data_IF_973764709668
#
_entry.id   IF_973764709668
#
_cell.length_a   1.000
_cell.length_b   1.000
_cell.length_c   1.000
_cell.angle_alpha   90.00
_cell.angle_beta   90.00
_cell.angle_gamma   90.00
#
_symmetry.space_group_name_H-M   'P 1'
#
loop_
_entity.id
_entity.type
_entity.pdbx_description
1 polymer ?
#
# COMPACT_ATOMS: atom_id res chain seq x y z
N UNK A 1 -11.60 12.87 4.97
CA UNK A 1 -11.90 12.94 3.09
C UNK A 1 -12.80 13.50 2.94
N UNK A 2 -12.27 14.20 1.23
CA UNK A 2 -13.09 14.58 0.56
C UNK A 2 -13.96 14.01 -0.08
N UNK A 3 -15.29 14.03 -0.14
CA UNK A 3 -16.07 12.68 -1.00
C UNK A 3 -15.86 13.81 -2.42
N UNK A 4 -15.95 14.86 -2.38
CA UNK A 4 -16.00 15.37 -3.71
C UNK A 4 -15.72 16.92 -3.74
N UNK A 5 -15.07 17.65 -4.30
CA UNK A 5 -14.73 18.57 -4.60
C UNK A 5 -15.44 19.94 -4.75
N UNK A 6 -16.35 19.21 -5.68
CA UNK A 6 -17.85 19.73 -6.22
C UNK A 6 -18.76 18.88 -6.67
N UNK A 7 -18.75 18.58 -7.94
CA UNK A 7 -19.71 17.46 -8.48
C UNK A 7 -19.15 16.42 -8.64
N UNK A 8 -19.77 15.14 -7.92
CA UNK A 8 -19.76 14.04 -8.03
C UNK A 8 -18.86 13.38 -9.10
N UNK A 9 -20.60 13.47 -9.89
CA UNK A 9 -20.42 12.90 -11.42
C UNK A 9 -19.78 13.01 -12.07
N UNK A 10 -19.70 14.83 -12.02
CA UNK A 10 -18.66 15.20 -13.12
C UNK A 10 -17.03 14.71 -13.11
N UNK A 11 -16.52 14.78 -11.95
CA UNK A 11 -15.74 14.47 -10.73
C UNK A 11 -15.42 12.71 -11.75
N UNK A 12 -16.39 11.96 -11.85
CA UNK A 12 -16.39 10.79 -12.16
C UNK A 12 -15.37 10.62 -13.80
N UNK A 13 -16.62 11.27 -14.20
CA UNK A 13 -16.72 11.37 -15.84
C UNK A 13 -15.20 11.97 -16.23
N UNK A 14 -14.61 12.86 -15.80
CA UNK A 14 -13.38 13.61 -16.10
C UNK A 14 -12.29 12.72 -15.31
N UNK A 15 -12.61 11.89 -14.64
CA UNK A 15 -11.63 10.81 -13.93
C UNK A 15 -11.39 9.88 -14.96
N UNK A 16 -12.46 9.14 -15.73
CA UNK A 16 -12.77 8.39 -16.60
C UNK A 16 -11.84 8.69 -18.03
N UNK A 17 -12.08 9.90 -18.27
CA UNK A 17 -11.28 10.30 -19.10
C UNK A 17 -9.71 10.99 -19.20
N UNK A 18 -9.34 10.61 -17.71
CA UNK A 18 -8.15 11.33 -17.80
C UNK A 18 -7.75 12.67 -17.45
N UNK A 19 -8.82 13.20 -17.41
CA UNK A 19 -8.70 14.81 -17.15
C UNK A 19 -8.76 15.18 -15.69
N UNK A 20 -9.19 14.72 -14.85
CA UNK A 20 -8.49 14.91 -13.27
C UNK A 20 -7.74 13.84 -12.61
N UNK A 21 -7.62 14.52 -11.01
CA UNK A 21 -6.71 14.03 -10.07
C UNK A 21 -7.43 13.94 -9.20
N UNK A 22 -6.95 13.00 -8.23
CA UNK A 22 -7.80 12.25 -7.18
C UNK A 22 -6.98 12.48 -5.62
N UNK A 23 -7.11 13.01 -4.97
CA UNK A 23 -6.60 13.11 -3.64
C UNK A 23 -6.65 11.52 -2.97
N UNK A 24 -5.21 11.05 -2.25
CA UNK A 24 -5.29 9.50 -1.84
C UNK A 24 -5.06 9.80 -0.10
N UNK A 25 -5.33 9.54 0.52
CA UNK A 25 -5.65 9.39 2.13
C UNK A 25 -4.08 7.94 2.02
N UNK A 26 -3.02 8.45 1.92
CA UNK A 26 -2.47 7.08 2.11
C UNK A 26 -1.38 7.40 2.68
N UNK A 27 -0.54 6.93 3.48
CA UNK A 27 0.80 6.75 4.25
C UNK A 27 1.60 5.76 3.50
N UNK A 28 3.11 6.12 3.66
CA UNK A 28 4.01 5.27 3.41
C UNK A 28 5.04 4.84 3.99
N UNK A 29 5.33 3.72 4.77
CA UNK A 29 6.21 2.88 5.53
C UNK A 29 7.45 2.40 4.27
N UNK A 30 9.18 3.16 4.81
CA UNK A 30 10.27 2.99 4.14
C UNK A 30 10.53 1.43 5.18
N UNK A 31 11.16 0.08 4.95
CA UNK A 31 11.64 -0.73 5.92
C UNK A 31 13.35 -0.88 4.67
N UNK A 32 13.93 -0.97 5.26
CA UNK A 32 15.60 -0.65 4.72
C UNK A 32 15.99 -2.28 5.29
N UNK A 33 17.63 -2.60 4.88
CA UNK A 33 18.36 -3.56 5.31
C UNK A 33 18.56 -4.93 4.62
N UNK A 34 19.29 -5.53 4.61
CA UNK A 34 19.94 -6.75 3.58
C UNK A 34 18.61 -7.85 4.11
N UNK A 35 18.13 -7.79 5.00
CA UNK A 35 17.15 -9.23 5.40
C UNK A 35 15.49 -8.71 5.14
N UNK A 36 15.13 -7.56 4.57
CA UNK A 36 13.81 -6.83 4.76
C UNK A 36 13.09 -7.99 4.10
N UNK A 37 13.48 -8.40 2.62
CA UNK A 37 11.99 -8.90 1.92
C UNK A 37 12.10 -10.23 3.08
N UNK A 38 12.66 -11.05 3.22
CA UNK A 38 12.43 -12.14 4.28
C UNK A 38 11.82 -11.86 5.36
N UNK A 39 11.84 -11.32 5.60
CA UNK A 39 11.27 -10.17 7.02
C UNK A 39 9.90 -9.89 6.98
N UNK A 40 9.87 -9.35 5.58
CA UNK A 40 8.54 -9.38 5.02
C UNK A 40 7.42 -10.23 4.66
N UNK A 41 8.13 -11.41 4.07
CA UNK A 41 8.15 -12.44 3.72
C UNK A 41 6.98 -13.25 5.09
N UNK A 42 7.90 -13.19 6.16
CA UNK A 42 7.05 -13.84 6.95
C UNK A 42 6.19 -13.30 7.89
N UNK A 43 5.69 -11.47 7.36
CA UNK A 43 4.71 -10.97 7.89
C UNK A 43 3.63 -11.54 7.55
N UNK A 44 3.81 -11.31 6.23
CA UNK A 44 2.57 -11.03 5.31
C UNK A 44 1.91 -12.13 4.71
N UNK A 45 0.94 -12.22 3.94
CA UNK A 45 0.14 -13.54 3.41
C UNK A 45 1.15 -13.44 2.04
N UNK A 46 1.99 -12.60 1.28
CA UNK A 46 2.53 -12.72 0.05
C UNK A 46 3.62 -13.43 0.09
N UNK A 47 4.30 -13.47 -1.11
CA UNK A 47 5.49 -13.95 -0.72
C UNK A 47 6.53 -12.89 -1.43
N UNK A 48 6.92 -12.52 -0.92
CA UNK A 48 8.30 -11.36 -0.59
C UNK A 48 9.67 -11.76 -1.16
N UNK A 49 10.38 -12.88 -0.46
CA UNK A 49 11.64 -13.13 -1.01
C UNK A 49 12.53 -13.12 -1.93
N UNK A 50 11.90 -13.24 -2.94
CA UNK A 50 11.98 -13.65 -4.45
C UNK A 50 11.39 -11.93 -5.34
N UNK A 51 11.03 -10.92 -4.47
CA UNK A 51 10.25 -9.91 -5.21
C UNK A 51 11.44 -9.03 -6.32
N UNK A 52 10.93 -9.06 -7.07
CA UNK A 52 12.21 -8.34 -8.17
C UNK A 52 11.83 -6.78 -8.02
N UNK A 53 13.42 -6.36 -8.32
CA UNK A 53 13.11 -4.74 -8.35
C UNK A 53 12.31 -4.01 -8.80
N UNK A 54 11.49 -2.98 -8.76
CA UNK A 54 10.84 -2.24 -9.16
C UNK A 54 9.17 -2.77 -9.66
N UNK A 55 9.02 -4.37 -9.27
CA UNK A 55 7.85 -4.42 -9.31
C UNK A 55 6.64 -4.61 -8.35
N UNK A 56 5.39 -3.51 -8.28
CA UNK A 56 4.73 -3.38 -7.25
C UNK A 56 3.56 -4.79 -7.15
N UNK A 57 3.37 -5.32 -5.64
CA UNK A 57 2.75 -5.99 -5.36
C UNK A 57 1.61 -6.56 -4.29
N UNK A 58 0.88 -7.19 -4.00
CA UNK A 58 -0.22 -6.66 -2.78
C UNK A 58 -0.07 -7.45 -1.53
N UNK A 59 -0.13 -7.27 -0.58
CA UNK A 59 -0.55 -7.83 0.46
C UNK A 59 -0.75 -7.51 1.52
N UNK A 60 -1.24 -8.59 2.72
CA UNK A 60 -1.90 -8.99 3.28
C UNK A 60 -1.46 -9.18 5.05
N UNK A 61 -1.61 -8.20 6.05
CA UNK A 61 -1.48 -8.33 7.27
C UNK A 61 -2.42 -9.06 7.84
N UNK A 62 -2.24 -10.04 8.53
CA UNK A 62 -3.65 -11.49 8.88
C UNK A 62 -2.85 -11.07 10.44
N UNK A 63 -4.01 -11.40 11.38
CA UNK A 63 -4.09 -11.50 12.93
C UNK A 63 -3.89 -13.80 12.60
N UNK A 64 -3.83 -13.96 14.09
CA UNK A 64 -3.52 -15.68 14.36
C UNK A 64 -4.56 -16.21 13.66
N UNK A 65 -5.88 -15.98 13.38
CA UNK A 65 -7.03 -16.47 12.92
C UNK A 65 -7.29 -16.17 11.59
N UNK A 66 -6.16 -15.50 10.90
CA UNK A 66 -6.29 -15.38 9.19
C UNK A 66 -7.30 -14.20 9.20
N UNK A 67 -7.20 -13.08 9.56
CA UNK A 67 -8.32 -12.32 9.76
C UNK A 67 -7.46 -11.18 9.26
N UNK A 68 -8.18 -10.20 8.33
CA UNK A 68 -7.80 -9.20 7.40
C UNK A 68 -7.22 -8.58 8.30
N UNK A 69 -6.20 -7.81 9.13
CA UNK A 69 -5.73 -6.22 9.48
C UNK A 69 -5.56 -5.24 8.85
N UNK A 70 -5.02 -5.54 7.65
CA UNK A 70 -4.51 -4.04 6.94
C UNK A 70 -4.18 -5.03 5.41
N UNK A 71 -4.07 -3.73 4.34
CA UNK A 71 -3.90 -4.16 3.49
C UNK A 71 -2.61 -3.37 3.32
N UNK A 72 -1.95 -3.94 2.14
CA UNK A 72 -0.25 -3.07 1.95
C UNK A 72 -0.12 -3.32 0.13
N UNK A 73 0.63 -2.22 -0.37
CA UNK A 73 1.10 -2.53 -1.52
C UNK A 73 2.54 -1.96 -1.72
N UNK A 74 3.04 -2.85 -2.11
CA UNK A 74 4.72 -2.86 -1.83
C UNK A 74 5.25 -2.40 -3.06
N UNK A 75 6.50 -2.20 -3.18
CA UNK A 75 7.68 -1.65 -4.24
C UNK A 75 8.49 -2.04 -3.73
N UNK A 76 9.74 -2.90 -4.26
CA UNK A 76 11.46 -2.66 -3.58
C UNK A 76 12.01 -2.23 -4.83
N UNK A 77 13.56 -1.70 -4.56
CA UNK A 77 13.92 -1.43 -4.91
C UNK A 77 15.78 -1.85 -5.16
N UNK A 78 15.58 -2.72 -4.48
CA UNK A 78 16.95 -3.43 -4.29
C UNK A 78 17.71 -3.50 -2.62
N UNK A 79 17.40 -1.49 -2.43
CA UNK A 79 17.57 -1.48 -1.12
C UNK A 79 17.09 -1.39 0.28
N UNK A 80 15.40 -0.74 -0.50
CA UNK A 80 14.41 -0.57 0.40
C UNK A 80 13.11 -1.02 -0.60
N UNK A 81 12.41 -1.43 0.44
CA UNK A 81 10.84 -1.56 0.49
C UNK A 81 9.96 -0.78 1.08
N UNK A 82 8.65 -0.10 -0.37
CA UNK A 82 7.61 1.00 0.30
C UNK A 82 6.94 0.16 0.55
N UNK A 83 6.12 0.14 1.81
CA UNK A 83 4.59 -0.20 2.16
C UNK A 83 3.92 0.90 2.37
N UNK A 84 2.81 1.10 1.08
CA UNK A 84 1.77 2.01 1.04
C UNK A 84 0.53 1.50 1.60
N UNK A 85 -0.30 2.35 2.24
CA UNK A 85 -1.10 1.82 3.27
C UNK A 85 -2.56 2.79 3.37
N UNK A 86 -3.84 2.61 3.90
CA UNK A 86 -4.68 3.96 4.61
C UNK A 86 -3.89 4.71 5.48
N UNK A 87 -4.02 5.74 5.62
CA UNK A 87 -3.95 6.96 6.87
C UNK A 87 -4.45 6.20 8.26
N UNK A 88 -5.70 5.94 8.18
CA UNK A 88 -6.20 5.74 9.38
C UNK A 88 -5.85 4.54 9.80
N UNK A 89 -5.19 4.16 11.19
CA UNK A 89 -4.92 3.37 12.40
C UNK A 89 -3.32 3.37 11.91
N UNK A 90 -2.57 4.56 11.06
CA UNK A 90 -1.72 4.14 10.72
C UNK A 90 -0.06 4.37 11.74
N UNK A 91 -0.67 5.09 12.96
CA UNK A 91 0.23 4.77 14.19
C UNK A 91 0.02 3.16 14.80
N UNK A 92 -0.66 2.31 14.43
CA UNK A 92 -0.86 1.21 15.63
C UNK A 92 0.06 0.44 14.46
N UNK A 93 1.16 1.14 13.33
CA UNK A 93 2.19 0.25 12.33
C UNK A 93 3.67 0.65 13.15
N UNK A 94 3.84 1.32 13.96
CA UNK A 94 4.72 1.94 14.80
C UNK A 94 5.04 1.45 15.98
#
# INVERSE_FOLDING_TARGET
>A
MTQSFSNPLVEQREFLAGKSLIELEKSILKISGADRLTWLNDLFSQKLDDLVPGVSVEALWLDPQGHIVRDFHLIDDSESTWLITYTSGFDQLL
#
